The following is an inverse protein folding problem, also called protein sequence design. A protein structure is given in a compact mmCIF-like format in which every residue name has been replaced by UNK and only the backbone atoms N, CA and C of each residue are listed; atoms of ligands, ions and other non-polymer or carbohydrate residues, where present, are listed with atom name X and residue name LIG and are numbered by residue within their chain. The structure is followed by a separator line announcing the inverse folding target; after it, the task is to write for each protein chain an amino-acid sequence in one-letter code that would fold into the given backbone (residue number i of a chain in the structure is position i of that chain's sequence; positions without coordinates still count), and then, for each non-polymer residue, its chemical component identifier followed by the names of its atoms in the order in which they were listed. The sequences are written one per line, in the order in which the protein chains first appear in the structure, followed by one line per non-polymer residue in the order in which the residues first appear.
data_IF_043986736659
#
_entry.id   IF_043986736659
#
_cell.length_a   1.000
_cell.length_b   1.000
_cell.length_c   1.000
_cell.angle_alpha   90.00
_cell.angle_beta   90.00
_cell.angle_gamma   90.00
#
_symmetry.space_group_name_H-M   'P 1'
#
loop_
_entity.id
_entity.type
_entity.pdbx_description
1 polymer ?
#
# COMPACT_ATOMS: atom_id res chain seq x y z
N UNK A 1 -5.35 -10.28 20.38
CA UNK A 1 -5.83 -9.73 19.05
C UNK A 1 -5.88 -10.87 17.89
N UNK A 2 -6.55 -11.72 17.59
CA UNK A 2 -6.56 -12.93 16.88
C UNK A 2 -6.11 -11.91 15.26
N UNK A 3 -4.93 -12.21 15.03
CA UNK A 3 -4.67 -11.82 13.50
C UNK A 3 -4.98 -12.95 12.31
N UNK A 4 -6.07 -12.30 12.06
CA UNK A 4 -7.05 -12.50 10.94
C UNK A 4 -5.79 -12.17 9.42
N UNK A 5 -5.88 -13.94 9.26
CA UNK A 5 -5.23 -14.14 8.07
C UNK A 5 -6.04 -13.33 6.53
N UNK A 6 -6.13 -12.52 6.51
CA UNK A 6 -6.62 -11.70 4.98
C UNK A 6 -6.08 -12.41 4.00
N UNK A 7 -6.27 -12.82 2.89
CA UNK A 7 -5.64 -12.79 1.86
C UNK A 7 -5.91 -11.80 0.62
N UNK A 8 -4.85 -10.43 0.37
CA UNK A 8 -5.59 -9.38 -0.62
C UNK A 8 -4.92 -9.90 -1.89
N UNK A 9 -6.12 -9.13 -3.10
CA UNK A 9 -6.06 -9.55 -4.52
C UNK A 9 -5.96 -8.08 -4.88
N UNK A 10 -5.37 -8.03 -5.71
CA UNK A 10 -5.01 -6.48 -6.89
C UNK A 10 -5.70 -7.29 -8.10
N UNK A 11 -6.68 -6.55 -8.30
CA UNK A 11 -7.78 -6.61 -9.39
C UNK A 11 -7.84 -5.54 -10.30
N UNK A 12 -7.86 -5.44 -11.66
CA UNK A 12 -8.70 -4.56 -12.65
C UNK A 12 -10.39 -4.78 -12.99
N UNK A 13 -11.16 -4.18 -12.17
CA UNK A 13 -12.67 -4.61 -12.91
C UNK A 13 -12.92 -4.06 -14.13
N UNK A 14 -14.04 -4.57 -14.19
CA UNK A 14 -15.01 -4.63 -15.91
C UNK A 14 -14.76 -3.18 -16.49
N UNK A 15 -15.06 -1.71 -15.47
CA UNK A 15 -14.80 -0.52 -16.03
C UNK A 15 -13.30 -0.18 -15.78
N UNK A 16 -12.82 -0.53 -15.53
CA UNK A 16 -11.29 -0.66 -15.68
C UNK A 16 -10.30 0.33 -14.69
N UNK A 17 -11.26 0.07 -13.65
CA UNK A 17 -11.02 0.56 -12.70
C UNK A 17 -10.02 -0.59 -11.87
N UNK A 18 -8.68 -0.28 -10.82
CA UNK A 18 -8.15 -1.14 -10.13
C UNK A 18 -8.70 -0.96 -8.65
N UNK A 19 -8.48 -2.18 -7.90
CA UNK A 19 -8.87 -2.40 -6.58
C UNK A 19 -7.98 -3.28 -5.90
N UNK A 20 -7.57 -2.60 -4.58
CA UNK A 20 -7.12 -3.77 -3.90
C UNK A 20 -8.36 -4.35 -3.02
N UNK A 21 -8.32 -5.71 -2.66
CA UNK A 21 -9.63 -6.00 -1.71
C UNK A 21 -9.51 -7.59 -1.46
N UNK A 22 -10.18 -7.57 -0.25
CA UNK A 22 -9.84 -8.92 0.40
C UNK A 22 -10.54 -9.84 -0.62
N UNK A 23 -10.09 -11.43 -0.62
CA UNK A 23 -10.79 -12.26 -1.35
C UNK A 23 -12.12 -12.64 -0.89
N UNK A 24 -13.05 -12.51 -1.84
CA UNK A 24 -14.20 -13.05 -1.35
C UNK A 24 -14.89 -11.89 -1.03
N UNK A 25 -14.42 -10.29 -0.55
CA UNK A 25 -15.30 -9.56 -0.29
C UNK A 25 -14.54 -8.00 -1.20
N UNK A 26 -15.20 -8.59 -2.47
CA UNK A 26 -15.28 -7.67 -3.95
C UNK A 26 -15.93 -6.13 -3.32
N UNK A 27 -17.07 -6.58 -2.84
CA UNK A 27 -18.34 -5.19 -3.02
C UNK A 27 -17.61 -3.98 -1.82
N UNK A 28 -16.23 -4.54 -0.97
CA UNK A 28 -15.78 -3.23 -0.03
C UNK A 28 -14.42 -3.33 -0.34
N UNK A 29 -13.77 -2.74 -1.46
CA UNK A 29 -12.60 -2.50 -1.87
C UNK A 29 -11.82 -1.62 -1.12
N UNK A 30 -11.31 -2.01 -0.44
CA UNK A 30 -9.52 -1.28 0.41
C UNK A 30 -9.52 0.12 0.08
N UNK A 31 -8.76 -0.15 -1.81
CA UNK A 31 -8.36 0.68 -2.22
C UNK A 31 -8.77 0.61 -3.53
N UNK A 32 -9.16 2.26 -4.33
CA UNK A 32 -9.37 2.15 -5.56
C UNK A 32 -8.85 3.17 -6.79
N UNK A 33 -8.38 2.77 -7.67
CA UNK A 33 -7.11 3.37 -8.31
C UNK A 33 -8.02 4.05 -9.59
N UNK A 34 -8.66 5.05 -10.36
CA UNK A 34 -9.18 5.31 -11.60
C UNK A 34 -8.11 6.03 -11.94
N UNK A 35 -7.28 5.75 -13.08
CA UNK A 35 -6.57 6.70 -14.03
C UNK A 35 -8.04 7.69 -15.06
N UNK A 36 -7.72 8.67 -15.29
CA UNK A 36 -7.64 9.06 -16.31
C UNK A 36 -7.33 8.84 -17.92
N UNK A 37 -7.96 8.85 -18.55
CA UNK A 37 -8.05 8.43 -19.78
C UNK A 37 -6.40 8.65 -20.82
N UNK A 38 -6.55 10.32 -20.08
CA UNK A 38 -5.20 10.92 -21.18
C UNK A 38 -3.81 10.00 -20.45
N UNK A 39 -4.25 9.75 -18.76
CA UNK A 39 -2.86 9.16 -18.09
C UNK A 39 -2.89 7.49 -18.61
N UNK A 40 -3.94 6.80 -18.80
CA UNK A 40 -3.95 5.40 -19.74
C UNK A 40 -3.59 5.53 -20.98
N UNK A 41 -3.86 6.50 -22.20
CA UNK A 41 -3.21 7.03 -23.40
C UNK A 41 -1.86 6.76 -23.12
N UNK A 42 -1.39 7.72 -22.03
CA UNK A 42 0.24 7.80 -22.03
C UNK A 42 1.11 6.84 -21.35
N UNK A 43 0.62 6.14 -20.68
CA UNK A 43 1.30 4.80 -19.93
C UNK A 43 1.18 3.79 -20.78
N UNK A 44 -0.04 3.67 -21.75
CA UNK A 44 0.15 2.34 -22.31
C UNK A 44 -0.95 1.36 -21.41
N UNK A 45 -1.90 0.25 -22.09
CA UNK A 45 -3.01 -0.39 -21.37
C UNK A 45 -2.25 -0.98 -20.82
N UNK A 46 -1.32 -1.93 -21.38
CA UNK A 46 -0.15 -3.16 -20.74
C UNK A 46 0.71 -2.71 -19.34
N UNK A 47 0.28 -1.78 -19.38
CA UNK A 47 1.54 -1.12 -18.16
C UNK A 47 0.94 -0.69 -16.64
N UNK A 48 -0.59 0.02 -17.00
CA UNK A 48 -1.67 0.86 -16.17
C UNK A 48 -1.54 -0.14 -14.56
N UNK A 49 -1.47 -1.51 -15.15
CA UNK A 49 -1.47 -2.67 -13.78
C UNK A 49 -0.41 -2.66 -13.13
N UNK A 50 0.81 -2.51 -13.78
CA UNK A 50 2.03 -2.71 -12.83
C UNK A 50 2.34 -1.12 -12.33
N UNK A 51 1.56 0.04 -12.91
CA UNK A 51 2.06 1.20 -12.14
C UNK A 51 0.49 1.44 -10.81
N UNK A 52 -0.36 0.81 -10.52
CA UNK A 52 -1.67 -0.06 -9.80
C UNK A 52 -0.57 -0.53 -8.71
N UNK A 53 0.27 -1.32 -9.26
CA UNK A 53 0.68 -2.37 -8.35
C UNK A 53 1.97 -1.49 -7.76
N UNK A 54 3.05 -0.64 -8.11
CA UNK A 54 3.57 0.00 -8.13
C UNK A 54 3.60 0.78 -6.82
N UNK A 55 2.28 2.02 -6.93
CA UNK A 55 1.79 2.73 -6.00
C UNK A 55 1.34 2.52 -4.71
N UNK A 56 0.97 0.88 -4.37
CA UNK A 56 0.38 0.17 -3.66
C UNK A 56 1.57 -0.23 -2.71
N UNK A 57 2.81 -0.61 -3.23
CA UNK A 57 4.06 -1.33 -3.04
C UNK A 57 4.83 -0.73 -2.47
N UNK A 58 5.14 1.49 -3.05
CA UNK A 58 5.08 2.47 -2.59
C UNK A 58 4.37 3.05 -1.09
N UNK A 59 3.15 2.53 -1.04
CA UNK A 59 2.01 3.30 0.25
C UNK A 59 2.59 2.29 1.36
N UNK A 60 2.60 0.74 0.94
CA UNK A 60 2.62 -0.13 2.23
C UNK A 60 4.35 -0.24 2.90
N UNK A 61 5.67 -0.05 1.36
CA UNK A 61 6.87 0.91 2.18
C UNK A 61 7.39 2.10 2.84
N UNK A 62 6.29 3.21 2.43
CA UNK A 62 6.21 4.16 3.54
C UNK A 62 5.41 4.26 4.58
N UNK A 63 4.53 3.17 5.10
CA UNK A 63 4.08 2.69 5.95
C UNK A 63 4.72 2.08 7.22
N UNK A 64 5.18 0.65 6.59
CA UNK A 64 6.52 0.12 7.00
C UNK A 64 7.96 1.01 7.48
N UNK A 65 8.23 2.06 7.21
CA UNK A 65 10.02 2.72 6.91
C UNK A 65 8.97 3.66 8.35
N UNK A 66 8.12 4.31 8.31
CA UNK A 66 7.59 5.38 9.72
C UNK A 66 7.26 4.37 10.78
N UNK A 67 6.74 3.79 11.01
CA UNK A 67 6.74 2.59 11.73
C UNK A 67 8.21 1.85 12.39
N UNK A 68 9.32 1.82 11.37
CA UNK A 68 10.03 1.68 11.58
C UNK A 68 11.21 2.63 12.18
N UNK A 69 10.90 3.70 11.88
CA UNK A 69 11.71 5.27 12.38
C UNK A 69 11.12 5.66 13.93
N UNK A 70 9.51 5.27 14.07
CA UNK A 70 9.01 5.64 15.57
C UNK A 70 9.70 4.44 16.43
N UNK A 71 10.01 3.62 15.81
CA UNK A 71 10.84 2.56 17.18
C UNK A 71 12.00 2.76 17.09
N UNK A 72 12.62 3.48 16.09
CA UNK A 72 14.18 4.16 16.40
C UNK A 72 13.90 5.31 17.14
N UNK A 73 12.82 5.97 17.15
CA UNK A 73 12.72 7.51 18.05
C UNK A 73 12.89 6.92 19.23
N UNK A 74 12.12 5.91 19.70
CA UNK A 74 12.20 5.73 21.19
C UNK A 74 13.42 5.55 21.84
N UNK A 75 14.23 5.25 20.90
CA UNK A 75 15.74 4.51 21.53
C UNK A 75 15.89 5.62 21.62
N UNK A 76 16.15 6.71 20.67
CA UNK A 76 17.25 7.99 21.55
C UNK A 76 16.68 9.13 22.30
N UNK A 77 15.31 9.05 22.95
CA UNK A 77 14.60 9.66 24.43
C UNK A 77 15.59 9.16 25.59
N UNK A 78 16.10 7.87 25.36
CA UNK A 78 17.09 7.51 27.04
C UNK A 78 18.38 8.33 27.14
N UNK A 79 18.13 8.89 27.85
CA UNK A 79 19.51 10.20 28.48
C UNK A 79 20.64 8.76 28.68
N UNK A 80 21.74 8.89 28.18
CA UNK A 80 22.96 7.92 28.82
C UNK A 80 22.69 8.05 30.08
N UNK A 81 22.40 6.57 30.97
CA UNK A 81 23.21 7.17 32.32
C UNK A 81 24.38 6.85 32.03
N UNK A 82 24.91 8.19 32.73
CA UNK A 82 26.52 8.27 32.56
C UNK A 82 26.68 7.71 34.45
N UNK A 83 27.44 6.52 33.78
CA UNK A 83 28.73 5.96 35.28
C UNK A 83 30.21 6.34 34.63
N UNK A 84 30.22 8.17 35.08
CA UNK A 84 32.13 8.07 35.20
C UNK A 84 32.67 6.60 35.59
#
# INVERSE_FOLDING_TARGET
MMIKEAILEFVEREDGVLTLQEVGNEDEPMVTIHFSEQVKAMIGKDEIQNVGQNMIHAAIATVMQRQMNSWHAHIYDEQPTHYS
#
